data_IF_140508845235
#
_entry.id   IF_140508845235
#
_cell.length_a   1.000
_cell.length_b   1.000
_cell.length_c   1.000
_cell.angle_alpha   90.00
_cell.angle_beta   90.00
_cell.angle_gamma   90.00
#
_symmetry.space_group_name_H-M   'P 1'
#
loop_
_entity.id
_entity.type
_entity.pdbx_description
1 polymer ?
#
# COMPACT_ATOMS: atom_id res chain seq x y z
N UNK A 1 -28.20 50.09 7.98
CA UNK A 1 -28.10 48.73 6.95
C UNK A 1 -27.10 47.97 8.41
N UNK A 2 -27.99 46.51 8.58
CA UNK A 2 -27.05 45.96 9.66
C UNK A 2 -25.83 44.89 9.35
N UNK A 3 -24.55 45.52 9.15
CA UNK A 3 -23.71 44.64 9.57
C UNK A 3 -23.74 43.03 9.65
N UNK A 4 -23.72 42.13 8.74
CA UNK A 4 -23.20 40.97 8.74
C UNK A 4 -22.45 40.68 9.20
N UNK A 5 -21.61 39.77 10.52
CA UNK A 5 -20.62 39.36 11.17
C UNK A 5 -20.64 37.84 10.82
N UNK A 6 -20.00 37.11 10.09
CA UNK A 6 -20.08 35.90 10.16
C UNK A 6 -18.95 35.13 11.45
N UNK A 7 -19.47 34.46 12.27
CA UNK A 7 -19.00 33.85 13.27
C UNK A 7 -18.72 32.17 12.62
N UNK A 8 -17.35 32.37 12.43
CA UNK A 8 -16.80 31.16 12.14
C UNK A 8 -16.87 30.30 13.41
N UNK A 9 -17.49 28.85 13.34
CA UNK A 9 -18.03 27.59 14.03
C UNK A 9 -16.96 27.23 13.86
N UNK A 10 -15.60 27.45 14.68
CA UNK A 10 -14.45 26.64 14.81
C UNK A 10 -15.04 25.48 16.32
N UNK A 11 -15.40 23.69 15.56
CA UNK A 11 -15.85 22.61 15.49
C UNK A 11 -14.19 21.54 16.51
N UNK A 12 -14.17 22.39 18.31
CA UNK A 12 -13.45 20.85 18.11
C UNK A 12 -13.53 19.96 19.01
N UNK A 13 -13.53 19.03 18.05
CA UNK A 13 -14.15 17.75 18.83
C UNK A 13 -12.58 17.11 20.00
N UNK A 14 -12.81 17.57 20.76
CA UNK A 14 -11.65 16.85 21.98
C UNK A 14 -12.39 15.90 22.86
N UNK A 15 -14.08 15.78 22.99
CA UNK A 15 -14.62 15.12 23.47
C UNK A 15 -16.02 13.88 23.58
N UNK A 16 -15.36 13.60 22.43
CA UNK A 16 -16.42 12.20 21.86
C UNK A 16 -15.61 10.93 22.61
N UNK A 17 -16.63 10.10 23.22
CA UNK A 17 -16.17 8.91 23.70
C UNK A 17 -15.80 7.96 22.69
N UNK A 18 -14.67 6.98 22.50
CA UNK A 18 -14.21 6.28 21.35
C UNK A 18 -15.62 5.34 20.47
N UNK A 19 -15.70 5.61 19.89
CA UNK A 19 -17.07 5.19 18.83
C UNK A 19 -16.11 3.43 18.62
N UNK A 20 -17.14 2.62 18.18
CA UNK A 20 -16.31 1.60 17.50
C UNK A 20 -15.12 1.80 16.52
N UNK A 21 -15.66 2.76 15.90
CA UNK A 21 -14.14 2.71 14.73
C UNK A 21 -12.94 3.92 15.06
N UNK A 22 -12.66 3.88 16.51
CA UNK A 22 -12.07 3.86 16.93
C UNK A 22 -10.72 2.58 17.43
N UNK A 23 -11.60 1.85 17.26
CA UNK A 23 -10.61 0.30 17.71
C UNK A 23 -10.04 0.22 16.73
N UNK A 24 -9.95 0.19 15.87
CA UNK A 24 -9.01 0.22 14.20
C UNK A 24 -8.33 1.49 13.71
N UNK A 25 -7.44 2.48 14.13
CA UNK A 25 -7.41 3.71 13.02
C UNK A 25 -6.91 2.73 11.84
N UNK A 26 -7.53 3.63 10.57
CA UNK A 26 -7.09 3.16 9.73
C UNK A 26 -6.12 4.03 9.89
N UNK A 27 -5.01 4.11 8.64
CA UNK A 27 -3.69 4.68 8.38
C UNK A 27 -3.53 4.72 6.62
N UNK A 28 -3.16 5.86 6.51
CA UNK A 28 -3.60 6.26 5.17
C UNK A 28 -2.10 6.22 4.89
N UNK A 29 -1.59 5.92 3.62
CA UNK A 29 -0.25 6.12 2.92
C UNK A 29 -0.30 6.79 1.45
N UNK A 30 0.56 7.35 1.10
CA UNK A 30 0.91 8.26 -0.12
C UNK A 30 2.05 7.79 -0.11
N UNK A 31 2.10 7.34 -2.01
CA UNK A 31 3.27 7.65 -3.21
C UNK A 31 4.01 8.88 -2.73
N UNK A 32 5.31 8.55 -2.75
CA UNK A 32 6.12 9.24 -3.00
C UNK A 32 6.21 10.98 -3.42
N UNK A 33 5.53 11.03 -4.21
CA UNK A 33 4.94 12.15 -5.35
C UNK A 33 3.93 12.59 -4.44
N UNK A 34 3.16 12.17 -3.32
CA UNK A 34 1.82 12.54 -2.15
C UNK A 34 0.76 12.04 -2.34
N UNK A 35 0.61 11.40 -3.65
CA UNK A 35 -0.50 10.92 -4.14
C UNK A 35 -1.61 9.69 -3.18
N UNK A 36 -2.29 9.76 -2.78
CA UNK A 36 -3.06 8.69 -2.17
C UNK A 36 -3.01 7.56 -3.20
N UNK A 37 -2.50 6.71 -2.41
CA UNK A 37 -2.30 4.91 -2.51
C UNK A 37 -3.04 4.22 -2.00
N UNK A 38 -3.35 4.17 -0.63
CA UNK A 38 -3.21 2.82 0.41
C UNK A 38 -4.13 3.44 1.39
N UNK A 39 -4.36 2.84 2.10
CA UNK A 39 -5.35 3.01 3.25
C UNK A 39 -6.22 1.60 3.96
N UNK A 40 -4.89 1.53 4.96
CA UNK A 40 -5.49 0.03 5.62
C UNK A 40 -5.58 -0.28 7.00
N UNK A 41 -5.89 -0.87 8.23
CA UNK A 41 -6.26 -1.17 9.27
C UNK A 41 -4.71 -1.64 10.18
N UNK A 42 -3.45 -1.68 9.45
CA UNK A 42 -2.61 -2.32 9.98
C UNK A 42 -1.16 -1.61 9.90
N UNK A 43 -0.14 -1.33 10.17
CA UNK A 43 1.20 -0.50 9.75
C UNK A 43 1.77 -1.37 9.15
N UNK A 44 2.22 -0.96 7.78
CA UNK A 44 2.75 -1.77 7.06
C UNK A 44 4.16 -2.40 7.66
N UNK A 45 4.61 -1.69 8.59
CA UNK A 45 5.78 -2.34 9.32
C UNK A 45 5.42 -3.69 10.12
N UNK A 46 4.32 -3.81 10.48
CA UNK A 46 3.74 -4.59 11.42
C UNK A 46 3.26 -5.90 10.44
N UNK A 47 2.93 -5.96 9.27
CA UNK A 47 3.34 -6.91 8.00
C UNK A 47 4.12 -7.59 7.75
N UNK A 48 4.03 -9.21 7.57
CA UNK A 48 4.95 -10.09 7.15
C UNK A 48 5.44 -9.41 5.41
N UNK A 49 6.92 -9.63 5.51
CA UNK A 49 7.69 -9.21 4.38
C UNK A 49 7.99 -10.74 3.56
N UNK A 50 8.16 -10.48 2.43
CA UNK A 50 8.50 -11.54 1.59
C UNK A 50 9.87 -11.56 0.72
N UNK A 51 10.41 -13.10 1.28
CA UNK A 51 11.51 -12.97 1.33
C UNK A 51 12.52 -13.16 -0.36
N UNK A 52 11.35 -13.10 -1.51
CA UNK A 52 12.31 -13.17 -2.69
C UNK A 52 12.36 -11.61 -3.21
N UNK A 53 11.80 -10.56 -2.51
CA UNK A 53 11.83 -9.05 -2.65
C UNK A 53 11.80 -8.27 -1.94
N UNK A 54 11.29 -8.91 -1.02
CA UNK A 54 11.22 -7.44 0.21
C UNK A 54 10.11 -6.55 0.15
N UNK A 55 9.13 -7.04 -0.87
CA UNK A 55 7.67 -6.63 -0.90
C UNK A 55 6.79 -6.64 0.70
N UNK A 56 6.17 -6.36 1.00
CA UNK A 56 5.23 -6.09 2.26
C UNK A 56 4.36 -7.46 1.64
N UNK A 57 3.56 -8.23 2.15
CA UNK A 57 2.35 -8.71 2.27
C UNK A 57 0.94 -8.39 3.14
N UNK A 58 0.14 -8.44 2.20
CA UNK A 58 -1.04 -7.74 2.54
C UNK A 58 -2.36 -8.93 1.98
N UNK A 59 -2.42 -9.49 3.09
CA UNK A 59 -3.48 -10.58 3.07
C UNK A 59 -5.18 -10.20 2.12
N UNK A 60 -5.57 -10.22 1.19
CA UNK A 60 -6.75 -10.17 1.07
C UNK A 60 -7.97 -11.09 0.49
N UNK A 61 -8.14 -12.27 1.27
CA UNK A 61 -8.84 -13.20 1.51
C UNK A 61 -8.64 -13.72 2.56
N UNK A 62 -9.81 -14.37 3.09
CA UNK A 62 -9.41 -14.96 4.45
C UNK A 62 -8.70 -16.31 4.18
N UNK A 63 -8.12 -16.61 5.09
CA UNK A 63 -7.41 -18.64 4.95
C UNK A 63 -8.94 -19.32 4.97
N UNK A 64 -8.79 -20.10 3.60
CA UNK A 64 -9.54 -21.61 3.60
C UNK A 64 -9.69 -22.67 4.61
N UNK A 65 -8.86 -22.35 5.88
CA UNK A 65 -8.83 -23.35 6.89
C UNK A 65 -8.96 -22.04 7.81
N UNK A 66 -9.28 -20.81 8.00
CA UNK A 66 -10.23 -20.00 8.54
C UNK A 66 -8.71 -19.79 9.57
N UNK A 67 -7.85 -19.94 9.72
CA UNK A 67 -6.23 -19.80 10.27
C UNK A 67 -5.69 -17.99 10.19
N UNK A 68 -6.22 -17.04 9.24
CA UNK A 68 -6.14 -16.11 9.09
C UNK A 68 -7.22 -15.17 8.23
N UNK A 69 -7.55 -13.82 8.84
CA UNK A 69 -8.47 -12.92 8.26
C UNK A 69 -8.28 -12.19 7.23
N UNK A 70 -8.96 -11.85 6.24
CA UNK A 70 -8.41 -10.79 5.05
C UNK A 70 -7.89 -9.38 5.86
N UNK A 71 -7.51 -8.71 5.72
CA UNK A 71 -6.90 -7.59 6.00
C UNK A 71 -8.15 -6.60 5.15
N UNK A 72 -8.49 -5.28 5.98
CA UNK A 72 -9.17 -4.06 5.70
C UNK A 72 -8.53 -3.04 4.91
N UNK A 73 -8.59 -3.12 3.87
CA UNK A 73 -7.81 -2.07 2.79
C UNK A 73 -8.36 -1.51 1.26
N UNK A 74 -7.89 -0.57 0.91
CA UNK A 74 -8.28 0.04 -0.31
C UNK A 74 -7.11 0.93 -0.75
N UNK A 75 -7.22 -0.05 -1.95
CA UNK A 75 -5.68 0.86 -3.20
C UNK A 75 -6.63 1.81 -4.15
N UNK A 76 -5.93 2.95 -4.18
CA UNK A 76 -5.84 3.78 -5.16
C UNK A 76 -5.06 4.07 -6.51
N UNK A 77 -5.04 3.04 -7.20
CA UNK A 77 -3.82 2.85 -8.31
C UNK A 77 -4.27 2.00 -9.69
N UNK A 78 -3.28 2.78 -10.78
CA UNK A 78 -3.92 1.89 -11.78
C UNK A 78 -3.32 0.68 -12.00
N UNK A 79 -3.99 -0.13 -12.99
CA UNK A 79 -3.32 -1.61 -13.36
C UNK A 79 -2.64 -1.66 -14.76
N UNK A 80 -1.59 -1.86 -14.55
CA UNK A 80 -0.60 -2.01 -16.10
C UNK A 80 -0.61 -2.76 -16.61
N UNK A 81 -0.12 -3.09 -17.09
CA UNK A 81 0.71 -4.62 -18.23
C UNK A 81 1.17 -5.97 -17.37
N UNK A 82 0.58 -7.02 -17.30
CA UNK A 82 1.19 -8.09 -16.99
C UNK A 82 3.04 -8.06 -17.32
N UNK A 83 3.58 -8.27 -16.47
CA UNK A 83 5.16 -8.88 -16.52
C UNK A 83 5.70 -10.23 -15.94
N UNK A 84 5.95 -11.15 -16.80
CA UNK A 84 6.92 -12.49 -15.97
C UNK A 84 8.33 -11.95 -15.68
N UNK A 85 8.64 -12.32 -14.17
CA UNK A 85 10.01 -11.95 -14.16
C UNK A 85 10.21 -13.27 -13.82
N UNK A 86 11.59 -13.34 -14.06
CA UNK A 86 12.68 -14.23 -13.72
C UNK A 86 13.00 -14.43 -12.38
N UNK A 87 13.36 -15.40 -11.35
CA UNK A 87 13.58 -15.51 -10.28
C UNK A 87 15.14 -16.23 -10.12
N UNK A 88 16.08 -15.39 -9.08
CA UNK A 88 17.45 -15.61 -9.06
C UNK A 88 17.36 -17.85 -8.68
N UNK A 89 16.25 -17.86 -8.11
CA UNK A 89 15.69 -19.02 -7.72
C UNK A 89 15.64 -20.52 -8.73
N UNK A 90 15.50 -19.90 -10.05
CA UNK A 90 14.98 -20.38 -11.38
C UNK A 90 13.98 -20.82 -11.69
N UNK A 91 12.99 -19.90 -10.59
CA UNK A 91 11.64 -19.58 -11.18
C UNK A 91 10.79 -18.53 -11.81
N UNK A 92 9.40 -19.23 -12.25
CA UNK A 92 9.23 -17.32 -13.41
C UNK A 92 7.77 -17.21 -12.16
N UNK A 93 7.56 -15.69 -12.23
CA UNK A 93 6.22 -15.35 -11.40
C UNK A 93 5.63 -14.35 -12.25
N UNK A 94 4.35 -14.72 -12.61
CA UNK A 94 3.54 -13.71 -13.08
C UNK A 94 3.13 -12.30 -12.39
N UNK A 95 3.58 -11.10 -12.38
CA UNK A 95 3.07 -10.01 -11.84
C UNK A 95 2.22 -9.25 -12.84
N UNK A 96 0.53 -9.47 -12.11
CA UNK A 96 -0.61 -8.43 -12.38
C UNK A 96 0.59 -6.89 -11.62
N UNK A 97 0.64 -5.83 -12.09
CA UNK A 97 1.44 -4.88 -11.18
C UNK A 97 0.72 -3.82 -11.61
N UNK A 98 0.63 -2.59 -10.65
CA UNK A 98 -0.10 -1.67 -10.29
C UNK A 98 0.40 -0.43 -9.67
N UNK A 99 0.21 0.89 -10.39
CA UNK A 99 0.90 2.52 -10.07
C UNK A 99 0.44 2.84 -10.06
N UNK A 100 1.05 4.22 -9.06
CA UNK A 100 0.14 5.40 -8.94
C UNK A 100 -0.41 6.29 -10.02
N UNK A 101 -1.77 6.01 -9.65
CA UNK A 101 -2.69 6.98 -10.31
C UNK A 101 -1.66 8.73 -11.05
N UNK A 102 -1.12 9.52 -10.64
CA UNK A 102 -0.52 10.51 -10.75
C UNK A 102 1.04 10.05 -11.58
N UNK A 103 1.84 9.87 -10.93
CA UNK A 103 3.21 9.87 -11.47
C UNK A 103 3.61 8.47 -11.95
N UNK A 104 2.76 7.55 -12.31
CA UNK A 104 2.88 6.02 -12.63
C UNK A 104 4.18 5.16 -11.78
N UNK A 105 4.56 5.72 -10.83
CA UNK A 105 5.50 5.14 -9.60
C UNK A 105 4.57 3.56 -9.65
N UNK A 106 5.79 2.63 -9.70
CA UNK A 106 5.13 1.37 -9.78
C UNK A 106 5.22 1.10 -7.97
N UNK A 107 3.17 0.72 -7.67
CA UNK A 107 3.48 0.72 -5.86
C UNK A 107 3.39 -0.72 -6.08
N UNK A 108 2.98 -1.66 -6.28
CA UNK A 108 2.97 -3.31 -6.18
C UNK A 108 2.40 -4.17 -6.93
N UNK A 109 2.31 -5.24 -6.88
CA UNK A 109 1.60 -6.16 -7.87
C UNK A 109 0.44 -7.41 -7.43
N UNK A 110 -0.25 -8.34 -7.38
CA UNK A 110 -0.30 -9.48 -7.63
C UNK A 110 -0.52 -10.50 -8.12
N UNK A 111 -0.58 -11.88 -7.64
CA UNK A 111 0.13 -13.44 -9.11
C UNK A 111 -1.41 -13.40 -9.57
N UNK A 112 -2.42 -13.02 -9.48
CA UNK A 112 -3.98 -13.40 -10.07
C UNK A 112 -4.36 -11.78 -11.04
N UNK A 113 -4.65 -12.15 -12.42
CA UNK A 113 -5.68 -11.45 -12.99
C UNK A 113 -6.33 -10.29 -12.35
N UNK A 114 -6.84 -8.67 -12.91
CA UNK A 114 -7.20 -7.79 -12.19
C UNK A 114 -8.33 -8.79 -12.16
N UNK A 115 -9.45 -7.98 -11.47
CA UNK A 115 -9.56 -7.14 -10.15
C UNK A 115 -8.38 -6.90 -9.03
N UNK A 116 -7.85 -5.86 -8.52
CA UNK A 116 -7.24 -6.27 -7.23
C UNK A 116 -8.23 -6.87 -6.10
N UNK A 117 -7.30 -7.92 -5.61
CA UNK A 117 -7.76 -8.38 -4.19
C UNK A 117 -8.36 -9.59 -5.26
N UNK A 118 -7.74 -10.22 -6.31
CA UNK A 118 -9.01 -11.43 -6.74
C UNK A 118 -8.26 -12.72 -6.54
N UNK A 119 -7.05 -12.54 -6.05
CA UNK A 119 -5.92 -13.88 -5.46
C UNK A 119 -5.89 -13.25 -3.67
N UNK A 120 -5.37 -14.27 -3.17
CA UNK A 120 -4.66 -14.39 -1.53
C UNK A 120 -4.28 -13.21 -0.54
N UNK A 121 -3.35 -13.00 -2.38
CA UNK A 121 -2.12 -11.48 -1.33
C UNK A 121 -2.32 -10.98 -2.36
N UNK A 122 -1.80 -9.65 -1.90
CA UNK A 122 -1.15 -8.06 -2.69
C UNK A 122 -0.29 -7.64 -1.83
N UNK A 123 0.80 -7.50 -2.91
CA UNK A 123 2.88 -7.43 -2.46
C UNK A 123 2.78 -6.08 -2.75
N UNK A 124 2.94 -5.33 -2.14
CA UNK A 124 3.04 -3.75 -1.78
C UNK A 124 4.72 -3.44 -1.76
N UNK A 125 5.21 -2.79 -2.98
CA UNK A 125 6.89 -3.04 -3.10
C UNK A 125 7.51 -1.26 -1.83
N UNK A 126 8.71 -2.58 -1.01
CA UNK A 126 9.71 -1.59 -0.29
C UNK A 126 9.75 -0.30 -0.63
N UNK A 127 9.39 0.49 0.05
CA UNK A 127 9.74 2.21 -0.08
C UNK A 127 8.53 3.04 -1.49
N UNK A 128 8.16 2.19 -1.59
CA UNK A 128 6.95 2.73 -2.13
C UNK A 128 5.83 3.29 -1.85
N UNK A 129 5.56 3.50 -0.73
CA UNK A 129 4.37 4.79 0.19
C UNK A 129 5.57 4.89 1.37
N UNK A 130 4.67 5.97 2.18
CA UNK A 130 4.48 7.13 2.84
C UNK A 130 3.79 7.08 3.90
N UNK A 131 3.66 7.38 5.17
CA UNK A 131 2.29 8.21 6.29
C UNK A 131 2.21 9.20 6.06
N UNK A 132 3.86 9.80 5.83
CA UNK A 132 3.65 11.37 5.41
C UNK A 132 3.54 11.84 3.81
N UNK A 133 2.63 12.89 3.43
CA UNK A 133 2.28 12.88 1.83
C UNK A 133 3.74 13.75 1.88
N UNK A 134 3.97 13.08 0.75
CA UNK A 134 5.41 13.40 -0.07
C UNK A 134 7.10 13.67 0.70
N UNK A 135 7.10 13.05 1.46
CA UNK A 135 7.95 12.22 1.61
C UNK A 135 8.37 10.86 1.02
N UNK A 136 9.82 10.56 0.83
CA UNK A 136 10.13 9.57 0.86
C UNK A 136 10.63 8.54 1.67
N UNK A 137 9.98 7.28 1.96
CA UNK A 137 10.43 6.50 3.01
C UNK A 137 11.59 6.63 3.14
N UNK A 138 11.78 6.26 4.74
CA UNK A 138 13.39 5.50 4.82
C UNK A 138 13.70 3.77 4.15
N UNK A 139 13.15 3.55 3.46
CA UNK A 139 13.12 1.86 3.25
C UNK A 139 13.34 2.38 1.37
N UNK A 140 12.79 3.22 1.20
CA UNK A 140 13.39 3.37 -0.46
C UNK A 140 14.42 2.91 -1.04
N UNK A 141 15.56 3.85 -0.25
CA UNK A 141 17.27 3.42 -0.82
C UNK A 141 18.16 2.36 0.12
N UNK A 142 17.04 1.74 0.55
CA UNK A 142 18.13 0.43 1.18
C UNK A 142 18.78 -0.53 0.45
N UNK A 143 20.20 0.09 0.22
CA UNK A 143 20.79 -0.65 -0.66
C UNK A 143 21.12 -1.99 -0.35
N UNK A 144 20.61 -3.19 -0.89
CA UNK A 144 20.68 -4.40 -1.07
C UNK A 144 20.39 -4.21 -2.86
N UNK A 145 21.97 -4.81 -2.68
CA UNK A 145 22.54 -5.43 -4.05
C UNK A 145 22.08 -5.12 -5.50
N UNK A 146 22.68 -4.41 -5.80
CA UNK A 146 22.68 -3.64 -7.33
C UNK A 146 23.81 -5.33 -7.93
N UNK A 147 23.54 -6.66 -7.80
CA UNK A 147 24.49 -7.50 -8.38
C UNK A 147 23.61 -8.13 -9.40
N UNK A 148 22.56 -7.80 -10.20
CA UNK A 148 22.18 -9.11 -11.34
C UNK A 148 21.98 -7.51 -12.52
N UNK A 149 22.63 -7.11 -12.66
CA UNK A 149 23.19 -5.93 -13.95
C UNK A 149 24.64 -5.80 -14.34
N UNK A 150 25.26 -7.01 -14.56
CA UNK A 150 26.74 -7.30 -15.39
C UNK A 150 26.04 -7.99 -16.26
N UNK A 151 25.83 -7.51 -17.17
CA UNK A 151 26.70 -7.32 -18.78
C UNK A 151 27.49 -8.80 -19.42
N UNK A 152 26.65 -9.33 -20.39
CA UNK A 152 27.20 -9.49 -21.41
C UNK A 152 25.97 -10.18 -22.60
#
# INVERSE_FOLDING_TARGET
MPKVVSRSAVSTSTNAAPTASSAAALRVYYCICGEFCLVIDRTLSSLPRRQTDGSIIIRSQDAQDGSAKAQVFKLNVNTIDPVLVERSSGGHERQFRFCCTRCQLLIGYQSTPPPVKSGPFVYILKGALSQVQGEVPEDAFDAEDVHSVRNE
#
